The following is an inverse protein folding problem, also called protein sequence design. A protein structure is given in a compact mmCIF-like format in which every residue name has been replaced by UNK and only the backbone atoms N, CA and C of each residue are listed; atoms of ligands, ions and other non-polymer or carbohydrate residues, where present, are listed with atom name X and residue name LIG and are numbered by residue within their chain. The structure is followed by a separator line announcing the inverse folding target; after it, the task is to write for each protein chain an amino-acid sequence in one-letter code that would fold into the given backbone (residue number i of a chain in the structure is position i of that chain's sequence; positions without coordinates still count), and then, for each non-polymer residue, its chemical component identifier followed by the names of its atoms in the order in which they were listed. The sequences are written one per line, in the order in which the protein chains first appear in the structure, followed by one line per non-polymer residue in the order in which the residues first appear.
data_IF_741098460093
#
_entry.id   IF_741098460093
#
_cell.length_a   1.000
_cell.length_b   1.000
_cell.length_c   1.000
_cell.angle_alpha   90.00
_cell.angle_beta   90.00
_cell.angle_gamma   90.00
#
_symmetry.space_group_name_H-M   'P 1'
#
loop_
_entity.id
_entity.type
_entity.pdbx_description
1 polymer ?
#
# COMPACT_ATOMS: atom_id res chain seq x y z
N UNK A 1 -20.94 10.80 -4.88
CA UNK A 1 -19.93 10.08 -4.12
C UNK A 1 -18.96 9.62 -5.11
N UNK A 2 -18.03 9.82 -5.46
CA UNK A 2 -16.99 9.05 -5.86
C UNK A 2 -16.77 7.45 -6.29
N UNK A 3 -16.82 7.45 -7.11
CA UNK A 3 -16.90 5.83 -7.49
C UNK A 3 -15.80 5.09 -7.00
N UNK A 4 -15.60 4.36 -5.98
CA UNK A 4 -14.68 3.70 -5.66
C UNK A 4 -13.44 2.80 -7.19
N UNK A 5 -13.12 3.13 -7.54
CA UNK A 5 -12.09 2.41 -8.60
C UNK A 5 -11.38 1.31 -8.19
N UNK A 6 -11.78 0.04 -7.93
CA UNK A 6 -10.69 -0.82 -7.93
C UNK A 6 -10.11 -1.09 -9.01
N UNK A 7 -8.31 -1.29 -8.69
CA UNK A 7 -7.84 -1.53 -9.82
C UNK A 7 -6.55 -2.63 -9.38
N UNK A 8 -7.16 -3.20 -8.38
CA UNK A 8 -5.86 -3.79 -7.52
C UNK A 8 -6.99 -4.99 -6.45
N UNK A 9 -6.81 -6.37 -6.82
CA UNK A 9 -7.69 -7.41 -6.13
C UNK A 9 -6.03 -8.16 -5.53
N UNK A 10 -6.80 -9.48 -5.27
CA UNK A 10 -5.81 -10.20 -4.47
C UNK A 10 -6.26 -11.88 -5.10
N UNK A 11 -5.80 -12.57 -5.22
CA UNK A 11 -5.57 -13.89 -5.73
C UNK A 11 -6.15 -14.85 -4.68
N UNK A 12 -7.45 -15.53 -4.74
CA UNK A 12 -7.76 -16.36 -3.36
C UNK A 12 -7.49 -17.09 -2.65
N UNK A 13 -6.10 -17.78 -3.28
CA UNK A 13 -5.56 -18.86 -2.81
C UNK A 13 -3.84 -18.62 -2.58
N UNK A 14 -3.57 -17.31 -3.23
CA UNK A 14 -2.19 -17.18 -2.77
C UNK A 14 -2.10 -15.66 -2.17
N UNK A 15 -3.10 -14.97 -1.95
CA UNK A 15 -3.20 -13.70 -1.93
C UNK A 15 -1.67 -12.19 -1.69
N UNK A 16 -1.81 -13.19 -3.12
CA UNK A 16 -0.99 -11.57 -3.83
C UNK A 16 -1.56 -11.09 -4.68
N UNK A 17 -1.16 -10.11 -5.03
CA UNK A 17 -1.78 -8.86 -5.52
C UNK A 17 -1.64 -8.64 -6.72
N UNK A 18 -3.13 -8.76 -7.46
CA UNK A 18 -2.84 -8.45 -9.34
C UNK A 18 -4.28 -7.07 -9.28
N UNK A 19 -2.70 -6.59 -10.49
CA UNK A 19 -3.75 -5.60 -11.61
C UNK A 19 -4.35 -5.82 -12.19
N UNK A 20 -5.74 -4.75 -12.49
CA UNK A 20 -6.75 -5.39 -13.73
C UNK A 20 -6.16 -5.32 -14.78
N UNK A 21 -4.72 -4.78 -15.21
CA UNK A 21 -4.27 -5.06 -16.12
C UNK A 21 -3.78 -6.58 -16.72
N UNK A 22 -3.69 -7.20 -15.44
CA UNK A 22 -2.78 -8.62 -15.96
C UNK A 22 -3.84 -9.81 -15.86
N UNK A 23 -5.38 -9.04 -15.91
CA UNK A 23 -6.48 -10.24 -15.71
C UNK A 23 -7.19 -10.02 -17.33
N UNK A 24 -8.25 -11.08 -17.73
CA UNK A 24 -9.21 -10.56 -18.74
C UNK A 24 -10.39 -10.12 -18.40
N UNK A 25 -11.29 -9.27 -19.22
CA UNK A 25 -11.89 -8.98 -18.71
C UNK A 25 -13.58 -9.81 -18.80
N UNK A 26 -14.15 -9.67 -17.76
CA UNK A 26 -15.14 -10.37 -17.19
C UNK A 26 -15.08 -11.64 -15.73
N UNK A 27 -16.09 -12.18 -15.48
CA UNK A 27 -15.86 -12.61 -14.01
C UNK A 27 -14.79 -13.65 -13.77
N UNK A 28 -13.94 -13.27 -12.77
CA UNK A 28 -12.77 -13.83 -12.78
C UNK A 28 -13.06 -15.01 -11.36
N UNK A 29 -12.80 -16.47 -11.49
CA UNK A 29 -12.99 -17.48 -10.65
C UNK A 29 -11.75 -17.68 -9.91
N UNK A 30 -10.79 -16.88 -9.42
CA UNK A 30 -9.60 -16.90 -8.39
C UNK A 30 -9.03 -14.85 -8.50
N UNK A 31 -10.04 -14.77 -8.71
CA UNK A 31 -9.78 -13.10 -8.18
C UNK A 31 -10.64 -12.63 -7.10
N UNK A 32 -10.37 -11.53 -5.90
CA UNK A 32 -11.62 -11.46 -5.18
C UNK A 32 -10.80 -10.52 -4.74
N UNK A 33 -11.87 -9.40 -3.84
CA UNK A 33 -11.76 -8.23 -3.31
C UNK A 33 -10.69 -8.66 -2.25
N UNK A 34 -9.20 -7.58 -2.20
CA UNK A 34 -8.64 -7.38 -1.04
C UNK A 34 -8.85 -6.95 0.30
N UNK A 35 -10.46 -6.38 0.08
CA UNK A 35 -10.85 -6.10 1.19
C UNK A 35 -11.88 -7.24 2.08
N UNK A 36 -12.63 -7.08 1.47
CA UNK A 36 -13.89 -8.18 1.82
C UNK A 36 -14.17 -9.56 1.16
N UNK A 37 -13.24 -9.92 0.31
CA UNK A 37 -12.72 -11.50 -0.29
C UNK A 37 -14.19 -11.42 -1.29
N UNK A 38 -14.85 -10.45 -1.78
CA UNK A 38 -16.11 -10.76 -2.38
C UNK A 38 -15.15 -11.27 -4.36
N UNK A 39 -16.06 -12.00 -4.51
CA UNK A 39 -15.93 -12.07 -6.12
C UNK A 39 -15.85 -10.66 -6.86
N UNK A 40 -14.86 -10.76 -7.76
CA UNK A 40 -15.13 -9.50 -8.62
C UNK A 40 -14.93 -9.84 -10.34
N UNK A 41 -15.71 -9.04 -11.10
CA UNK A 41 -15.92 -8.67 -12.26
C UNK A 41 -14.50 -7.71 -12.99
N UNK A 42 -13.63 -8.16 -13.81
CA UNK A 42 -12.88 -7.66 -14.50
C UNK A 42 -13.96 -6.75 -15.85
N UNK A 43 -13.89 -5.30 -15.10
CA UNK A 43 -14.81 -4.49 -16.42
C UNK A 43 -13.87 -3.97 -17.27
N UNK A 44 -13.20 -4.28 -18.34
CA UNK A 44 -12.39 -3.46 -19.53
C UNK A 44 -12.81 -3.42 -20.78
N UNK A 45 -12.87 -1.76 -20.99
CA UNK A 45 -13.66 -1.61 -22.22
C UNK A 45 -12.95 -0.40 -22.73
N UNK A 46 -13.00 0.09 -23.88
CA UNK A 46 -12.34 1.48 -24.70
C UNK A 46 -12.62 2.50 -24.07
N UNK A 47 -13.72 2.67 -23.37
CA UNK A 47 -14.53 4.10 -22.95
C UNK A 47 -14.70 4.73 -21.74
N UNK A 48 -14.48 3.42 -20.44
CA UNK A 48 -13.93 3.69 -19.33
C UNK A 48 -12.48 3.27 -18.55
N UNK A 49 -12.19 3.73 -17.82
CA UNK A 49 -10.72 3.30 -17.45
C UNK A 49 -11.13 2.06 -16.04
N UNK A 50 -10.27 0.85 -16.92
CA UNK A 50 -10.34 -0.63 -16.38
C UNK A 50 -10.27 -0.14 -14.71
N UNK A 51 -11.27 -1.45 -14.18
CA UNK A 51 -11.60 -1.70 -13.09
C UNK A 51 -12.43 -3.09 -12.62
N UNK A 52 -11.94 -3.19 -11.35
CA UNK A 52 -13.18 -4.39 -10.45
C UNK A 52 -14.22 -3.96 -9.94
N UNK A 53 -15.41 -4.62 -10.23
CA UNK A 53 -16.46 -4.66 -9.35
C UNK A 53 -16.96 -5.74 -8.91
N UNK A 54 -17.56 -5.60 -7.75
CA UNK A 54 -18.27 -6.67 -7.02
C UNK A 54 -18.86 -7.46 -7.78
N UNK A 55 -19.07 -8.76 -8.11
CA UNK A 55 -20.20 -9.40 -8.83
C UNK A 55 -21.33 -9.66 -8.34
N UNK A 56 -21.54 -9.22 -6.85
CA UNK A 56 -22.94 -9.04 -6.15
C UNK A 56 -22.58 -7.53 -5.79
N UNK A 57 -24.54 -6.71 -6.18
CA UNK A 57 -24.62 -5.36 -5.47
C UNK A 57 -24.10 -5.05 -4.24
N UNK A 58 -22.69 -5.43 -3.77
CA UNK A 58 -22.10 -4.73 -2.05
C UNK A 58 -21.25 -3.71 -2.50
N UNK A 59 -22.28 -2.75 -1.51
CA UNK A 59 -21.08 -1.85 -1.03
C UNK A 59 -19.71 -2.33 -0.20
N UNK A 60 -18.84 -2.05 -0.57
CA UNK A 60 -17.73 -2.22 -0.12
C UNK A 60 -17.18 -0.94 0.33
N UNK A 61 -17.53 -0.33 1.29
CA UNK A 61 -16.93 1.00 2.41
C UNK A 61 -15.54 0.76 2.41
N UNK A 62 -14.67 0.08 2.59
CA UNK A 62 -13.35 -0.11 2.80
C UNK A 62 -12.79 -0.52 1.71
N UNK A 63 -13.20 -0.39 0.49
CA UNK A 63 -12.44 -0.85 -0.50
C UNK A 63 -11.19 0.69 -0.78
N UNK A 64 -11.89 1.50 -0.96
CA UNK A 64 -11.15 2.92 -0.97
C UNK A 64 -9.76 2.87 -0.59
N UNK A 65 -9.45 2.46 1.53
CA UNK A 65 -8.81 2.31 1.83
C UNK A 65 -8.01 1.40 1.53
N UNK A 66 -8.12 0.09 1.27
CA UNK A 66 -7.26 -1.02 0.80
C UNK A 66 -6.62 -0.97 -0.70
N UNK A 67 -7.23 -0.01 -1.46
CA UNK A 67 -6.66 0.35 -2.69
C UNK A 67 -5.45 1.15 -2.91
N UNK A 68 -6.01 2.00 -1.79
CA UNK A 68 -4.68 3.03 -1.46
C UNK A 68 -3.46 2.80 -0.93
N UNK A 69 -3.85 1.38 0.24
CA UNK A 69 -2.36 0.53 0.71
C UNK A 69 -1.22 -0.03 -0.61
N UNK A 70 -2.68 -0.35 -1.25
CA UNK A 70 -2.23 -1.72 -2.07
C UNK A 70 -1.28 -0.94 -2.94
N UNK A 71 -1.58 0.34 -3.94
CA UNK A 71 -1.16 1.06 -4.78
C UNK A 71 0.34 1.81 -3.76
N UNK A 72 0.51 2.66 -2.70
CA UNK A 72 1.47 3.04 -2.20
C UNK A 72 2.46 1.73 -2.17
N UNK A 73 2.02 0.50 -1.50
CA UNK A 73 2.96 -0.64 -1.59
C UNK A 73 3.68 -0.74 -2.88
N UNK A 74 2.75 -0.87 -3.83
CA UNK A 74 3.82 -0.82 -5.54
C UNK A 74 4.61 0.13 -6.27
N UNK A 75 4.02 1.11 -5.42
CA UNK A 75 4.74 2.50 -5.68
C UNK A 75 6.34 2.28 -5.38
N UNK A 76 6.03 2.40 -3.14
CA UNK A 76 7.71 2.47 -2.73
C UNK A 76 8.38 0.93 -2.72
N UNK A 77 7.83 -0.25 -4.12
CA UNK A 77 8.05 -1.40 -3.90
C UNK A 77 9.06 -1.32 -5.49
N UNK A 78 8.95 -0.38 -6.63
CA UNK A 78 9.21 0.13 -7.69
C UNK A 78 10.13 1.60 -7.67
N UNK A 79 9.82 2.40 -7.16
CA UNK A 79 10.45 3.96 -7.15
C UNK A 79 11.90 3.79 -6.65
N UNK A 80 12.78 2.92 -5.97
CA UNK A 80 14.33 2.55 -6.17
C UNK A 80 14.50 3.99 -4.91
N UNK A 81 13.64 4.45 -4.19
CA UNK A 81 13.91 5.30 -3.39
C UNK A 81 13.00 5.65 -2.17
N UNK A 82 13.41 5.69 -0.51
CA UNK A 82 12.31 6.29 -0.15
C UNK A 82 12.79 7.73 0.55
N UNK A 83 11.58 8.59 1.37
CA UNK A 83 12.05 9.75 2.03
C UNK A 83 12.42 9.18 3.41
N UNK A 84 13.46 9.99 3.75
CA UNK A 84 13.70 9.79 5.36
C UNK A 84 13.86 11.03 5.91
N UNK A 85 12.85 10.88 7.17
CA UNK A 85 13.12 12.25 7.84
C UNK A 85 14.25 12.43 8.71
N UNK A 86 14.79 13.62 8.69
CA UNK A 86 15.97 13.89 9.76
C UNK A 86 15.29 14.47 11.03
N UNK A 87 14.16 14.93 11.28
CA UNK A 87 13.28 15.20 12.58
C UNK A 87 12.55 14.16 13.15
N UNK A 88 12.05 14.41 14.44
CA UNK A 88 11.25 13.14 14.86
C UNK A 88 9.66 14.24 14.24
N UNK A 89 8.88 13.06 14.46
CA UNK A 89 7.56 13.84 14.73
C UNK A 89 6.89 13.75 12.69
N UNK A 90 5.84 13.68 12.64
CA UNK A 90 5.08 14.35 11.24
C UNK A 90 5.46 14.96 10.13
N UNK A 91 6.58 14.93 9.55
CA UNK A 91 7.12 15.81 8.60
C UNK A 91 6.55 15.65 6.97
N UNK A 92 6.28 16.76 5.90
CA UNK A 92 6.65 16.54 4.54
C UNK A 92 7.48 15.66 3.38
N UNK A 93 7.47 14.64 2.41
CA UNK A 93 8.21 14.41 2.22
C UNK A 93 9.38 15.50 1.32
N UNK A 94 9.18 16.79 0.96
CA UNK A 94 10.25 17.66 0.11
C UNK A 94 11.12 18.19 1.40
N UNK A 95 10.96 18.30 3.23
CA UNK A 95 12.32 17.97 3.75
C UNK A 95 13.11 16.62 4.13
N UNK A 96 12.61 16.03 3.44
CA UNK A 96 13.26 14.49 4.17
C UNK A 96 14.71 14.59 3.29
N UNK A 97 15.49 13.39 3.66
CA UNK A 97 16.36 13.33 2.67
C UNK A 97 15.63 12.09 2.01
N UNK A 98 16.52 11.49 0.67
CA UNK A 98 15.98 10.68 -0.48
C UNK A 98 17.24 9.75 -0.15
N UNK A 99 16.55 8.65 0.50
CA UNK A 99 17.71 7.14 0.58
C UNK A 99 17.46 6.54 -0.76
N UNK A 100 18.68 6.28 -1.45
CA UNK A 100 18.54 5.27 -2.21
C UNK A 100 18.26 3.25 -1.91
N UNK A 101 17.37 3.01 -2.66
CA UNK A 101 17.13 1.38 -2.13
C UNK A 101 17.84 0.69 -2.66
N UNK A 102 18.75 -0.27 -2.51
CA UNK A 102 19.45 -1.69 -2.82
C UNK A 102 18.61 -2.49 -3.43
N UNK A 103 17.98 -3.41 -2.32
CA UNK A 103 16.37 -3.99 -2.40
C UNK A 103 15.48 -4.04 -1.55
N UNK A 104 14.30 -4.36 -1.97
CA UNK A 104 12.73 -4.18 -1.40
C UNK A 104 12.47 -5.86 -1.32
N UNK A 105 11.98 -6.00 -0.23
CA UNK A 105 10.80 -7.08 0.01
C UNK A 105 9.33 -6.71 0.25
N UNK A 106 8.88 -7.03 0.15
CA UNK A 106 7.04 -6.90 0.08
C UNK A 106 6.19 -7.90 0.92
N UNK A 107 5.83 -7.28 2.14
CA UNK A 107 4.95 -8.00 3.39
C UNK A 107 5.50 -9.03 3.74
N UNK A 108 6.42 -9.12 4.17
CA UNK A 108 7.43 -9.91 5.02
C UNK A 108 7.10 -10.04 6.21
N UNK A 109 6.80 -11.30 6.75
CA UNK A 109 6.82 -11.99 8.11
C UNK A 109 7.64 -12.02 8.55
N UNK A 110 8.53 -11.23 9.62
CA UNK A 110 9.63 -11.37 10.23
C UNK A 110 9.83 -10.30 12.13
N UNK A 111 9.83 -11.64 12.97
CA UNK A 111 10.23 -11.22 13.99
C UNK A 111 8.24 -10.98 14.79
N UNK A 112 7.52 -11.42 14.21
CA UNK A 112 6.23 -11.45 14.89
C UNK A 112 5.33 -10.26 14.65
N UNK A 113 6.12 -9.45 13.53
CA UNK A 113 5.40 -8.49 13.13
C UNK A 113 5.20 -9.22 11.28
N UNK A 114 4.38 -8.61 10.38
CA UNK A 114 3.97 -8.36 9.36
C UNK A 114 4.23 -6.42 9.04
N UNK A 115 5.64 -6.37 7.92
CA UNK A 115 5.81 -5.00 7.52
C UNK A 115 5.27 -5.10 6.19
N UNK A 116 5.38 -4.19 5.92
CA UNK A 116 4.41 -3.33 4.25
C UNK A 116 5.58 -3.78 3.56
N UNK A 117 6.88 -3.22 3.72
CA UNK A 117 7.98 -3.25 3.22
C UNK A 117 9.25 -3.52 3.85
N UNK A 118 10.11 -4.23 3.91
CA UNK A 118 11.60 -4.20 4.01
C UNK A 118 12.40 -3.57 2.92
N UNK A 119 13.07 -2.77 3.36
CA UNK A 119 14.02 -2.32 2.57
C UNK A 119 15.45 -2.02 3.20
N UNK A 120 16.41 -2.39 1.72
CA UNK A 120 17.73 -2.29 2.27
C UNK A 120 18.19 -0.87 1.83
N UNK A 121 19.29 -0.22 2.52
CA UNK A 121 19.75 1.31 1.96
C UNK A 121 21.06 0.87 2.46
N UNK A 122 22.43 0.57 1.13
CA UNK A 122 23.42 0.00 1.56
C UNK A 122 23.67 -1.01 2.72
N UNK A 123 24.47 -0.79 4.11
CA UNK A 123 24.18 -1.94 4.75
C UNK A 123 22.99 -2.12 6.17
N UNK A 124 21.97 -0.93 5.96
CA UNK A 124 21.27 -1.18 7.25
C UNK A 124 19.95 -1.73 6.18
N UNK A 125 18.81 -2.05 7.33
CA UNK A 125 17.56 -2.32 7.16
C UNK A 125 16.38 -1.36 7.46
N UNK A 126 15.71 -1.42 6.76
CA UNK A 126 14.31 -0.13 7.54
C UNK A 126 13.13 -0.97 7.01
N UNK A 127 11.91 -0.83 7.71
CA UNK A 127 10.61 -1.66 7.54
C UNK A 127 9.70 -0.43 7.44
N UNK A 128 9.14 -0.52 6.30
CA UNK A 128 8.10 0.71 5.68
C UNK A 128 6.85 0.16 6.53
N UNK A 129 6.25 0.81 6.86
CA UNK A 129 4.88 0.73 7.60
C UNK A 129 3.88 2.21 6.57
N UNK A 130 2.54 1.91 5.98
CA UNK A 130 1.94 2.40 5.22
C UNK A 130 0.72 2.41 5.61
N UNK A 131 0.31 3.72 6.23
CA UNK A 131 -0.50 4.31 7.05
C UNK A 131 -1.69 4.62 6.68
N UNK A 132 -3.22 4.83 6.55
CA UNK A 132 -3.94 5.09 6.13
C UNK A 132 -4.84 5.99 7.34
N UNK A 133 -5.98 5.85 7.44
CA UNK A 133 -7.05 6.38 8.47
C UNK A 133 -6.57 6.26 10.12
N UNK A 134 -5.47 4.65 10.33
CA UNK A 134 -5.43 4.45 11.25
C UNK A 134 -4.04 4.50 11.61
N UNK A 135 -3.41 5.53 12.46
CA UNK A 135 -1.85 5.56 11.99
C UNK A 135 -1.55 4.39 13.08
N UNK A 136 0.17 3.89 13.01
CA UNK A 136 0.32 3.13 13.86
C UNK A 136 -0.21 3.38 15.29
N UNK A 137 -0.55 2.27 15.75
CA UNK A 137 -1.34 2.43 17.68
C UNK A 137 0.11 2.10 18.32
N UNK A 138 -0.38 3.16 19.76
CA UNK A 138 1.07 2.96 20.61
C UNK A 138 1.82 1.83 20.71
N UNK A 139 0.86 0.45 20.20
CA UNK A 139 1.58 -0.61 20.56
C UNK A 139 2.12 -1.08 19.31
N UNK A 140 1.79 -0.84 18.43
CA UNK A 140 3.05 -0.84 17.49
C UNK A 140 4.49 -0.12 17.60
N UNK A 141 4.18 0.73 17.88
CA UNK A 141 5.43 1.56 18.01
C UNK A 141 5.99 1.22 19.25
N UNK A 142 5.59 1.04 19.87
CA UNK A 142 6.21 0.10 21.35
C UNK A 142 7.23 -1.06 20.74
N UNK A 143 6.27 -1.81 20.19
CA UNK A 143 6.55 -2.99 19.67
C UNK A 143 8.33 -2.64 18.79
N UNK A 144 8.11 -1.92 17.72
CA UNK A 144 9.19 -1.51 16.89
C UNK A 144 10.53 -0.93 17.94
N UNK A 145 10.28 -0.34 18.46
CA UNK A 145 11.54 0.53 19.62
C UNK A 145 11.41 -0.63 20.74
N UNK A 146 11.14 -1.75 20.79
CA UNK A 146 12.09 -2.90 21.67
C UNK A 146 12.23 -3.78 21.26
N UNK A 147 12.00 -4.00 19.79
CA UNK A 147 13.42 -4.66 18.65
C UNK A 147 14.72 -4.18 17.30
N UNK A 148 14.65 -2.97 18.22
CA UNK A 148 16.06 -2.32 17.42
C UNK A 148 16.00 -2.09 15.88
N UNK A 149 14.68 -1.30 15.71
CA UNK A 149 14.02 -1.61 14.07
C UNK A 149 14.30 0.16 13.28
N UNK A 150 15.06 0.29 12.31
CA UNK A 150 14.10 1.29 11.60
C UNK A 150 13.26 1.84 11.43
N UNK A 151 12.30 1.86 11.48
CA UNK A 151 11.12 1.93 10.95
C UNK A 151 10.36 3.15 10.63
N UNK A 152 9.95 3.40 8.99
CA UNK A 152 10.17 4.47 8.21
C UNK A 152 8.02 4.51 8.52
N UNK A 153 7.66 5.27 8.84
CA UNK A 153 5.61 4.84 8.73
C UNK A 153 5.51 6.50 7.39
N UNK A 154 4.68 5.65 6.53
CA UNK A 154 4.08 6.78 5.80
C UNK A 154 3.30 7.30 5.85
N UNK A 155 2.13 7.88 6.12
CA UNK A 155 0.67 8.37 6.17
C UNK A 155 0.32 8.80 4.67
N UNK A 156 -0.39 7.71 4.38
CA UNK A 156 -1.07 8.02 2.57
C UNK A 156 -2.49 8.36 2.76
N UNK A 157 -3.23 9.19 3.59
CA UNK A 157 -4.40 8.95 4.02
C UNK A 157 -5.23 10.18 3.03
N UNK A 158 -4.08 11.32 2.69
CA UNK A 158 -4.60 12.32 2.35
C UNK A 158 -4.43 12.26 0.72
N UNK A 159 -3.62 11.11 0.45
CA UNK A 159 -3.28 11.13 -1.57
C UNK A 159 -4.68 11.12 -2.28
N UNK A 160 -6.08 11.04 -1.49
CA UNK A 160 -6.99 11.18 -2.53
C UNK A 160 -7.16 10.80 -4.10
N UNK A 161 -6.30 9.53 -4.44
CA UNK A 161 -6.48 9.37 -5.85
C UNK A 161 -6.03 7.41 -5.84
N UNK A 162 -6.82 6.72 -5.74
CA UNK A 162 -6.97 5.58 -5.89
C UNK A 162 -6.75 4.35 -6.57
N UNK A 163 -6.31 4.52 -7.72
CA UNK A 163 -5.28 3.70 -8.43
C UNK A 163 -4.13 4.43 -9.12
N UNK A 164 -3.89 5.45 -8.92
CA UNK A 164 -2.24 6.07 -9.25
C UNK A 164 -1.72 6.81 -7.93
N UNK A 165 -1.38 6.12 -6.98
CA UNK A 165 -0.61 6.22 -6.45
C UNK A 165 1.06 6.44 -7.22
N UNK A 166 1.45 8.07 -7.36
CA UNK A 166 2.81 7.91 -8.12
C UNK A 166 3.27 9.02 -7.34
N UNK A 167 2.96 9.25 -6.81
CA UNK A 167 2.95 11.19 -5.65
C UNK A 167 3.54 11.10 -4.60
N UNK A 168 4.59 11.38 -4.23
CA UNK A 168 4.93 11.63 -2.49
C UNK A 168 3.59 13.05 -2.16
N UNK A 169 3.05 13.87 -3.08
CA UNK A 169 2.25 14.91 -2.51
C UNK A 169 0.92 13.92 -1.60
N UNK A 170 0.98 15.06 -0.87
CA UNK A 170 -0.56 14.91 0.89
C UNK A 170 0.11 13.73 1.53
N UNK A 171 1.55 13.39 1.35
CA UNK A 171 1.62 12.39 2.40
C UNK A 171 2.72 12.87 3.78
N UNK A 172 2.43 12.41 4.70
CA UNK A 172 3.65 12.70 5.93
C UNK A 172 4.06 11.08 5.68
N UNK A 173 5.44 11.72 6.86
CA UNK A 173 6.44 10.29 6.77
C UNK A 173 7.05 11.10 8.27
N UNK A 174 7.28 9.68 8.97
CA UNK A 174 7.65 9.63 10.59
C UNK A 174 8.91 8.93 10.39
N UNK A 175 9.83 8.83 10.90
CA UNK A 175 10.69 7.67 11.92
C UNK A 175 10.47 7.78 13.25
N UNK A 176 10.41 6.09 13.48
CA UNK A 176 9.67 5.66 14.67
C UNK A 176 10.55 4.89 15.85
#
# INVERSE_FOLDING_TARGET
MSEIHITRAVYQDTKETVSIDAVESGLQDNVVCACCGGKLIANKSQKKAWHFSHYFDEACVLAYETQLHLTAKEYFARVGKIPMPLEAGWVSPDVCAELKISAVQTEVYMDGRRSDLVIEVGSEQYWIEIANKHKCDASKVWDCRTHDKNVIEIDVSDCGHLDQFNSLQHCLVRIQ
#
